data_IF_099215816892
#
_entry.id   IF_099215816892
#
_cell.length_a   1.000
_cell.length_b   1.000
_cell.length_c   1.000
_cell.angle_alpha   90.00
_cell.angle_beta   90.00
_cell.angle_gamma   90.00
#
_symmetry.space_group_name_H-M   'P 1'
#
loop_
_entity.id
_entity.type
_entity.pdbx_description
1 polymer ?
#
# COMPACT_ATOMS: atom_id res chain seq x y z
N UNK A 1 62.51 12.92 -16.85
CA UNK A 1 61.49 13.33 -17.28
C UNK A 1 60.09 13.16 -16.49
N UNK A 2 59.58 13.70 -16.04
CA UNK A 2 58.51 14.00 -15.05
C UNK A 2 57.23 14.52 -15.68
N UNK A 3 56.32 13.58 -15.70
CA UNK A 3 55.10 14.05 -16.05
C UNK A 3 54.00 13.44 -14.51
N UNK A 4 53.54 14.38 -14.81
CA UNK A 4 52.63 15.02 -13.06
C UNK A 4 51.02 14.37 -13.26
N UNK A 5 50.56 13.90 -12.43
CA UNK A 5 48.97 12.87 -12.02
C UNK A 5 48.10 14.05 -12.56
N UNK A 6 47.05 13.62 -13.41
CA UNK A 6 46.24 14.24 -14.24
C UNK A 6 44.99 14.86 -13.23
N UNK A 7 44.18 15.64 -13.33
CA UNK A 7 43.88 16.69 -12.49
C UNK A 7 42.52 16.03 -11.91
N UNK A 8 42.35 15.91 -11.05
CA UNK A 8 40.42 15.77 -10.06
C UNK A 8 39.84 16.49 -10.33
N UNK A 9 38.85 16.38 -11.56
CA UNK A 9 37.18 17.34 -11.56
C UNK A 9 36.90 17.35 -10.78
N UNK A 10 36.86 18.74 -9.94
CA UNK A 10 36.02 19.00 -9.27
C UNK A 10 34.60 19.75 -9.68
N UNK A 11 33.21 18.95 -9.66
CA UNK A 11 32.13 19.56 -9.54
C UNK A 11 31.96 20.91 -10.12
N UNK A 12 31.17 21.30 -11.38
CA UNK A 12 31.16 23.01 -12.04
C UNK A 12 30.45 23.40 -10.66
N UNK A 13 30.61 24.83 -10.91
CA UNK A 13 29.76 25.88 -9.74
C UNK A 13 27.88 25.68 -10.41
N UNK A 14 27.61 25.38 -11.70
CA UNK A 14 26.46 24.72 -11.75
C UNK A 14 25.64 23.71 -11.60
N UNK A 15 26.62 22.96 -10.56
CA UNK A 15 26.13 21.84 -9.90
C UNK A 15 26.37 22.01 -8.59
N UNK A 16 27.10 23.15 -7.72
CA UNK A 16 26.55 23.32 -6.41
C UNK A 16 25.67 24.65 -6.50
N UNK A 17 25.63 25.30 -7.26
CA UNK A 17 23.89 26.31 -7.38
C UNK A 17 22.71 25.22 -7.14
N UNK A 18 22.68 23.87 -8.45
CA UNK A 18 21.92 23.24 -8.19
C UNK A 18 21.75 22.32 -6.98
N UNK A 19 22.62 22.06 -6.36
CA UNK A 19 22.85 21.14 -4.95
C UNK A 19 21.88 22.31 -3.81
N UNK A 20 22.02 23.26 -4.10
CA UNK A 20 22.19 24.71 -3.30
C UNK A 20 20.64 24.86 -3.58
N UNK A 21 20.12 25.03 -4.07
CA UNK A 21 18.55 25.11 -4.44
C UNK A 21 17.99 24.00 -4.10
N UNK A 22 18.09 23.01 -4.55
CA UNK A 22 17.47 21.64 -3.83
C UNK A 22 17.47 21.83 -2.26
N UNK A 23 18.54 22.48 -1.49
CA UNK A 23 18.81 22.10 -0.13
C UNK A 23 17.61 22.91 0.82
N UNK A 24 17.42 23.71 -0.03
CA UNK A 24 16.47 25.23 0.21
C UNK A 24 15.02 24.70 0.25
N UNK A 25 14.31 23.96 -1.19
CA UNK A 25 13.34 23.16 -1.30
C UNK A 25 13.48 22.29 0.20
N UNK A 26 14.31 21.30 0.52
CA UNK A 26 14.03 20.04 1.37
C UNK A 26 13.47 21.32 3.29
N UNK A 27 14.36 22.27 2.81
CA UNK A 27 14.07 22.52 4.45
C UNK A 27 12.76 23.53 4.67
N UNK A 28 12.41 23.82 3.34
CA UNK A 28 11.04 24.32 3.40
C UNK A 28 10.11 23.60 3.76
N UNK A 29 9.89 22.13 2.74
CA UNK A 29 9.25 21.26 3.28
C UNK A 29 9.05 20.31 4.55
N UNK A 30 10.23 20.64 4.84
CA UNK A 30 10.33 19.53 6.34
C UNK A 30 10.03 20.95 7.27
N UNK A 31 10.39 22.06 6.96
CA UNK A 31 10.19 23.34 7.94
C UNK A 31 8.18 23.07 7.74
N UNK A 32 7.60 23.20 6.22
CA UNK A 32 6.14 23.25 6.60
C UNK A 32 5.70 21.71 6.85
N UNK A 33 6.67 20.39 6.97
CA UNK A 33 5.86 19.34 7.55
C UNK A 33 6.02 19.41 8.92
N UNK A 34 6.34 20.26 9.99
CA UNK A 34 7.25 20.30 11.42
C UNK A 34 6.32 21.13 11.83
N UNK A 35 6.18 22.21 10.97
CA UNK A 35 4.81 23.35 11.26
C UNK A 35 3.70 22.91 11.19
N UNK A 36 3.35 22.24 10.26
CA UNK A 36 2.27 21.36 10.15
C UNK A 36 1.51 20.62 11.17
N UNK A 37 2.64 19.39 11.65
CA UNK A 37 2.79 18.43 12.74
C UNK A 37 2.71 19.44 14.09
N UNK A 38 3.10 20.10 14.49
CA UNK A 38 3.05 21.18 16.04
C UNK A 38 1.50 21.82 15.74
N UNK A 39 1.39 22.34 14.77
CA UNK A 39 -0.04 22.77 14.23
C UNK A 39 -1.35 21.71 14.89
N UNK A 40 -1.05 20.91 14.39
CA UNK A 40 -1.95 19.77 14.75
C UNK A 40 -1.35 19.32 16.20
N UNK A 41 -2.63 19.82 16.71
CA UNK A 41 -2.39 19.34 17.97
C UNK A 41 -3.09 18.04 18.20
N UNK A 42 -2.99 17.01 19.44
CA UNK A 42 -3.91 16.08 19.67
C UNK A 42 -5.84 16.87 20.11
N UNK A 43 -6.41 15.88 19.26
CA UNK A 43 -7.74 17.08 19.47
C UNK A 43 -8.40 16.78 20.98
N UNK A 44 -8.07 15.70 21.70
CA UNK A 44 -9.03 15.58 22.48
C UNK A 44 -7.78 14.65 23.74
N UNK A 45 -7.97 15.68 25.13
CA UNK A 45 -7.16 14.94 26.35
C UNK A 45 -7.34 13.57 26.89
N UNK A 46 -6.81 13.50 27.89
CA UNK A 46 -7.26 12.02 28.59
C UNK A 46 -8.64 12.33 29.09
N UNK A 47 -9.23 11.65 29.29
CA UNK A 47 -10.77 11.56 29.70
C UNK A 47 -11.69 12.41 29.21
N UNK A 48 -11.34 13.10 28.04
CA UNK A 48 -12.53 13.62 27.21
C UNK A 48 -13.69 12.38 26.90
N UNK A 49 -14.93 13.07 26.99
CA UNK A 49 -16.04 12.19 26.33
C UNK A 49 -16.32 12.84 25.22
N UNK A 50 -16.19 12.28 23.89
CA UNK A 50 -15.86 13.10 22.60
C UNK A 50 -17.22 12.00 21.83
N UNK A 51 -18.25 12.91 21.36
CA UNK A 51 -18.74 12.12 20.03
C UNK A 51 -18.01 12.28 18.85
N UNK A 52 -17.62 11.46 18.04
CA UNK A 52 -16.88 11.44 16.67
C UNK A 52 -17.99 11.35 15.82
N UNK A 53 -18.19 12.08 14.89
CA UNK A 53 -18.77 11.84 13.55
C UNK A 53 -17.41 11.88 12.10
N UNK A 54 -17.11 10.39 11.48
CA UNK A 54 -16.41 10.35 10.65
C UNK A 54 -16.31 9.27 9.06
N UNK A 55 -16.10 9.31 8.27
CA UNK A 55 -15.67 8.94 7.53
C UNK A 55 -14.60 7.12 7.98
N UNK A 56 -15.23 6.18 7.58
CA UNK A 56 -13.99 5.14 7.44
C UNK A 56 -13.27 5.06 6.69
N UNK A 57 -12.23 5.43 6.60
CA UNK A 57 -10.85 5.84 5.89
C UNK A 57 -10.31 4.87 5.41
N UNK A 58 -10.51 3.71 6.15
CA UNK A 58 -9.40 2.44 5.97
C UNK A 58 -10.36 1.12 6.54
N UNK A 59 -9.50 0.08 5.87
CA UNK A 59 -10.69 -1.33 6.15
C UNK A 59 -10.59 -1.94 7.88
N UNK A 60 -12.25 -1.88 8.53
CA UNK A 60 -12.21 -2.45 9.36
C UNK A 60 -11.57 -3.76 9.68
N UNK A 61 -10.92 -3.87 11.10
CA UNK A 61 -10.07 -4.94 11.26
C UNK A 61 -11.27 -6.16 11.73
N UNK A 62 -11.80 -6.88 11.59
CA UNK A 62 -13.01 -7.91 12.00
C UNK A 62 -12.33 -9.15 12.88
N UNK A 63 -12.33 -9.26 13.84
CA UNK A 63 -12.00 -10.14 15.14
C UNK A 63 -13.42 -10.78 15.27
N UNK A 64 -13.42 -12.33 16.38
CA UNK A 64 -14.61 -12.97 16.65
C UNK A 64 -16.08 -12.54 17.24
N UNK A 65 -15.37 -11.34 18.12
CA UNK A 65 -16.56 -10.56 18.71
C UNK A 65 -16.25 -8.84 18.84
N UNK A 66 -15.71 -8.43 17.78
CA UNK A 66 -15.47 -7.18 18.07
C UNK A 66 -14.66 -6.58 16.57
N UNK A 67 -14.89 -5.67 15.62
CA UNK A 67 -14.44 -5.00 14.71
C UNK A 67 -13.38 -4.01 15.23
N UNK A 68 -12.66 -3.79 15.04
CA UNK A 68 -11.80 -2.50 14.99
C UNK A 68 -11.46 -1.38 13.83
N UNK A 69 -11.99 -0.44 14.32
CA UNK A 69 -11.80 1.31 13.49
C UNK A 69 -10.59 1.90 13.98
N UNK A 70 -10.18 2.81 13.20
CA UNK A 70 -9.07 3.88 13.13
C UNK A 70 -9.85 5.47 12.70
N UNK A 71 -10.15 5.88 13.58
CA UNK A 71 -10.72 7.58 13.50
C UNK A 71 -9.44 8.50 14.37
N UNK A 72 -8.61 9.01 13.33
CA UNK A 72 -8.16 10.60 13.92
C UNK A 72 -7.54 9.71 14.70
N UNK A 73 -6.43 8.81 15.36
CA UNK A 73 -5.54 8.01 15.70
C UNK A 73 -6.16 7.22 16.72
N UNK A 74 -7.23 7.40 17.46
CA UNK A 74 -7.86 6.62 18.16
C UNK A 74 -8.47 5.62 17.74
N UNK A 75 -8.25 4.02 17.99
CA UNK A 75 -8.36 3.08 18.13
C UNK A 75 -9.61 2.63 19.01
N UNK A 76 -10.71 2.47 17.89
CA UNK A 76 -12.18 2.17 18.61
C UNK A 76 -12.32 0.49 18.59
N UNK A 77 -13.08 -0.08 19.03
CA UNK A 77 -13.54 -1.37 19.38
C UNK A 77 -14.70 -1.34 19.45
N UNK A 78 -15.87 -1.67 18.22
CA UNK A 78 -16.92 -2.07 18.55
C UNK A 78 -17.55 -3.62 18.33
N UNK A 79 -18.94 -3.63 18.99
CA UNK A 79 -19.27 -5.08 18.77
C UNK A 79 -19.51 -5.78 17.18
N UNK A 80 -19.64 -6.01 16.64
CA UNK A 80 -19.45 -7.15 15.16
C UNK A 80 -20.51 -6.72 14.51
N UNK A 81 -21.75 -6.28 15.30
CA UNK A 81 -22.90 -5.94 14.30
C UNK A 81 -23.20 -5.01 15.06
N UNK A 82 -23.84 -3.73 14.17
CA UNK A 82 -24.03 -3.71 12.76
C UNK A 82 -22.35 -4.18 12.27
N UNK A 83 -22.41 -4.81 11.18
CA UNK A 83 -21.05 -4.36 10.04
C UNK A 83 -20.36 -3.01 9.73
N UNK A 84 -19.54 -2.65 10.09
CA UNK A 84 -19.20 -1.63 9.45
C UNK A 84 -18.42 -1.74 8.33
N UNK A 85 -18.06 -1.28 7.37
CA UNK A 85 -17.84 -0.99 5.93
C UNK A 85 -17.39 0.04 5.07
N UNK A 86 -15.72 -0.18 5.12
CA UNK A 86 -14.71 1.18 4.10
C UNK A 86 -15.94 2.08 3.37
N UNK A 87 -15.84 3.50 3.82
CA UNK A 87 -16.66 4.41 3.40
C UNK A 87 -17.69 4.75 4.20
N UNK A 88 -18.38 3.78 4.84
CA UNK A 88 -19.60 4.31 5.51
C UNK A 88 -19.03 5.79 6.96
N UNK A 89 -20.07 6.30 7.40
CA UNK A 89 -19.90 7.58 7.88
C UNK A 89 -20.52 6.58 9.68
N UNK A 90 -18.90 6.99 10.46
CA UNK A 90 -19.80 6.35 11.59
C UNK A 90 -20.11 6.87 12.72
N UNK A 91 -20.74 7.28 13.67
CA UNK A 91 -21.08 8.31 14.73
C UNK A 91 -21.08 7.42 15.92
N UNK A 92 -19.51 8.12 16.93
CA UNK A 92 -19.25 6.78 17.90
C UNK A 92 -19.17 7.64 18.93
N UNK A 93 -19.72 7.03 20.09
CA UNK A 93 -19.56 8.06 21.18
C UNK A 93 -18.58 7.40 22.59
N UNK A 94 -17.95 7.78 23.18
CA UNK A 94 -17.15 7.00 23.99
C UNK A 94 -15.91 7.87 24.89
N UNK A 95 -15.41 7.52 25.46
CA UNK A 95 -14.03 8.70 26.83
C UNK A 95 -12.86 8.12 26.07
N UNK A 96 -12.10 9.24 25.85
CA UNK A 96 -10.58 9.14 25.30
C UNK A 96 -9.76 8.72 26.36
N UNK A 97 -8.95 7.30 26.07
CA UNK A 97 -7.40 7.11 26.99
C UNK A 97 -6.91 6.52 26.39
N UNK A 98 -5.65 7.41 26.39
CA UNK A 98 -4.37 7.54 25.13
C UNK A 98 -4.59 7.50 23.74
N UNK A 99 -3.98 6.28 22.99
CA UNK A 99 -4.54 6.06 21.56
C UNK A 99 -6.16 5.02 21.50
N UNK A 100 -7.00 4.79 22.35
CA UNK A 100 -8.12 4.44 22.14
C UNK A 100 -9.27 5.10 22.74
N UNK A 101 -10.67 4.38 22.41
CA UNK A 101 -11.58 4.97 23.01
C UNK A 101 -12.17 3.95 24.28
N UNK A 102 -12.12 4.05 25.38
CA UNK A 102 -13.14 3.30 26.35
C UNK A 102 -14.69 3.22 26.07
N UNK A 103 -15.54 2.29 26.25
CA UNK A 103 -16.12 2.10 26.39
C UNK A 103 -17.04 3.36 25.06
N UNK A 104 -16.87 2.77 23.62
CA UNK A 104 -17.40 3.23 22.33
C UNK A 104 -18.58 2.71 21.95
N UNK A 105 -19.50 3.74 22.27
CA UNK A 105 -21.02 3.23 21.51
C UNK A 105 -21.05 3.82 20.18
N UNK A 106 -21.72 2.67 19.17
CA UNK A 106 -21.76 3.13 18.24
C UNK A 106 -23.77 3.80 18.43
N UNK A 107 -23.49 5.39 17.91
CA UNK A 107 -24.65 5.66 18.08
C UNK A 107 -25.37 6.20 16.37
N UNK A 108 -25.11 5.60 15.42
CA UNK A 108 -25.30 6.11 13.50
C UNK A 108 -24.27 5.13 12.78
N UNK A 109 -24.55 4.39 12.17
CA UNK A 109 -23.83 4.08 10.86
C UNK A 109 -24.92 4.62 9.70
N UNK A 110 -24.11 5.80 8.80
CA UNK A 110 -24.47 5.93 7.68
C UNK A 110 -23.59 5.35 6.32
N UNK A 111 -24.57 4.22 5.89
CA UNK A 111 -24.26 3.30 4.86
C UNK A 111 -23.38 4.27 3.49
N UNK A 112 -22.38 4.27 3.12
CA UNK A 112 -21.34 4.72 2.22
C UNK A 112 -22.63 4.28 0.48
N UNK A 113 -23.73 5.18 0.02
CA UNK A 113 -24.48 4.82 -1.21
C UNK A 113 -23.35 5.17 -2.05
N UNK A 114 -22.02 5.32 -2.11
CA UNK A 114 -21.49 5.43 -3.20
C UNK A 114 -20.95 4.97 -4.14
N UNK A 115 -21.16 4.83 -5.80
CA UNK A 115 -21.31 4.49 -6.81
C UNK A 115 -19.64 3.56 -6.64
N UNK A 116 -18.75 3.97 -6.55
CA UNK A 116 -17.38 3.48 -5.89
C UNK A 116 -17.85 1.86 -5.09
N UNK A 117 -18.40 1.86 -4.15
CA UNK A 117 -18.91 1.60 -3.04
C UNK A 117 -19.63 -0.18 -2.92
N UNK A 118 -20.77 0.90 -4.26
CA UNK A 118 -21.78 -0.26 -4.88
C UNK A 118 -21.02 -1.44 -6.02
N UNK A 119 -19.38 -0.98 -7.02
CA UNK A 119 -18.92 -1.79 -7.50
C UNK A 119 -18.19 -2.28 -6.10
N UNK A 120 -17.54 -1.80 -5.81
CA UNK A 120 -16.66 -2.53 -4.75
C UNK A 120 -17.38 -4.19 -4.65
N UNK A 121 -18.26 -3.69 -3.66
CA UNK A 121 -18.77 -4.82 -2.94
C UNK A 121 -19.74 -5.67 -3.98
N UNK A 122 -20.14 -5.26 -5.14
CA UNK A 122 -20.57 -6.07 -6.38
C UNK A 122 -19.11 -6.77 -6.99
N UNK A 123 -18.14 -6.66 -6.67
CA UNK A 123 -16.91 -7.63 -7.34
C UNK A 123 -16.70 -8.52 -6.13
N UNK A 124 -16.69 -8.20 -5.11
CA UNK A 124 -16.54 -8.93 -3.98
C UNK A 124 -17.36 -9.89 -4.05
N UNK A 125 -18.88 -9.83 -4.19
CA UNK A 125 -19.90 -10.52 -4.20
C UNK A 125 -19.91 -11.46 -4.80
N UNK A 126 -19.21 -10.96 -6.19
CA UNK A 126 -19.30 -11.90 -7.70
C UNK A 126 -17.89 -12.80 -7.43
N UNK A 127 -16.61 -12.88 -6.58
CA UNK A 127 -15.58 -13.19 -5.57
C UNK A 127 -16.29 -14.72 -5.03
N UNK A 128 -17.10 -14.24 -3.74
CA UNK A 128 -17.64 -15.22 -3.36
C UNK A 128 -18.70 -16.41 -3.62
N UNK A 129 -18.96 -15.51 -4.88
CA UNK A 129 -20.32 -16.64 -5.55
C UNK A 129 -19.04 -17.70 -6.76
N UNK A 130 -17.81 -17.27 -7.24
CA UNK A 130 -17.33 -18.05 -7.99
C UNK A 130 -15.99 -18.81 -7.12
N UNK A 131 -15.70 -18.52 -6.42
CA UNK A 131 -14.68 -19.49 -5.64
C UNK A 131 -15.34 -19.64 -4.41
N UNK A 132 -14.79 -20.95 -3.48
CA UNK A 132 -15.14 -21.50 -2.28
C UNK A 132 -14.21 -20.21 -1.42
N UNK A 133 -14.82 -20.29 -0.04
CA UNK A 133 -13.65 -19.83 0.81
C UNK A 133 -12.53 -20.75 1.50
N UNK A 134 -10.87 -20.33 1.27
CA UNK A 134 -10.95 -18.43 2.15
C UNK A 134 -10.22 -18.41 0.49
N UNK A 135 -10.47 -18.77 -0.66
CA UNK A 135 -9.84 -18.66 -2.29
C UNK A 135 -10.70 -17.02 -3.07
N UNK A 136 -11.82 -17.09 -2.43
CA UNK A 136 -12.57 -15.66 -2.36
C UNK A 136 -12.12 -14.72 -1.92
N UNK A 137 -11.66 -15.11 -0.52
CA UNK A 137 -11.74 -14.21 0.18
C UNK A 137 -10.02 -13.89 -0.23
N UNK A 138 -9.23 -14.85 -0.82
CA UNK A 138 -7.58 -14.12 -0.56
C UNK A 138 -7.81 -13.04 -1.98
N UNK A 139 -8.55 -13.65 -2.78
CA UNK A 139 -8.53 -12.89 -4.32
C UNK A 139 -9.11 -11.08 -3.82
N UNK A 140 -10.49 -11.29 -3.14
CA UNK A 140 -10.21 -10.06 -2.05
C UNK A 140 -9.64 -9.39 -1.79
N UNK A 141 -9.05 -9.53 -0.64
CA UNK A 141 -7.73 -8.90 -0.18
C UNK A 141 -6.69 -8.35 -0.68
N UNK A 142 -5.87 -9.56 -1.89
CA UNK A 142 -5.13 -9.26 -2.64
C UNK A 142 -5.38 -8.12 -3.92
N UNK A 143 -7.06 -7.77 -4.33
CA UNK A 143 -7.18 -7.32 -5.63
C UNK A 143 -7.77 -6.14 -4.80
N UNK A 144 -8.77 -6.29 -3.79
CA UNK A 144 -9.21 -5.13 -3.25
C UNK A 144 -9.17 -4.49 -2.03
N UNK A 145 -8.15 -5.30 -1.06
CA UNK A 145 -7.37 -4.64 -0.12
C UNK A 145 -8.77 -4.96 1.27
N UNK A 146 -9.59 -5.74 0.39
CA UNK A 146 -10.79 -6.59 1.42
C UNK A 146 -10.11 -7.25 2.22
N UNK A 147 -9.72 -6.87 3.62
CA UNK A 147 -9.78 -7.87 4.90
C UNK A 147 -10.88 -7.94 5.48
N UNK A 148 -12.24 -7.18 5.69
CA UNK A 148 -13.44 -7.80 6.28
C UNK A 148 -13.73 -9.13 5.56
N UNK A 149 -13.70 -9.08 4.27
CA UNK A 149 -13.96 -10.69 3.98
C UNK A 149 -13.25 -12.28 4.28
N UNK A 150 -11.89 -11.51 4.92
CA UNK A 150 -10.80 -12.92 5.32
C UNK A 150 -11.61 -13.70 6.54
N UNK A 151 -11.51 -15.20 6.65
CA UNK A 151 -12.07 -15.78 7.48
C UNK A 151 -10.78 -15.63 8.59
N UNK A 152 -11.49 -15.48 9.71
CA UNK A 152 -10.00 -15.29 11.48
C UNK A 152 -8.81 -16.32 10.93
N UNK A 153 -9.32 -17.54 11.45
CA UNK A 153 -8.86 -18.37 11.16
C UNK A 153 -7.30 -18.27 10.07
N UNK A 154 -7.89 -17.88 8.87
CA UNK A 154 -6.86 -17.75 7.96
C UNK A 154 -6.57 -16.27 8.10
N UNK A 155 -6.86 -15.19 8.73
CA UNK A 155 -6.06 -14.30 9.14
C UNK A 155 -4.92 -14.45 10.28
N UNK A 156 -5.27 -15.17 11.51
CA UNK A 156 -4.25 -15.58 12.15
C UNK A 156 -3.19 -16.49 11.70
N UNK A 157 -3.58 -17.45 10.62
CA UNK A 157 -2.64 -18.00 9.77
C UNK A 157 -1.41 -17.07 8.94
N UNK A 158 -2.00 -16.18 8.31
CA UNK A 158 -1.68 -14.73 7.37
C UNK A 158 -0.14 -14.26 8.47
N UNK A 159 -1.16 -14.13 10.30
CA UNK A 159 -0.32 -13.15 10.77
C UNK A 159 1.27 -14.03 11.27
N UNK A 160 1.11 -15.68 11.63
CA UNK A 160 1.95 -16.29 12.22
C UNK A 160 3.14 -16.57 11.04
N UNK A 161 2.75 -16.94 9.99
CA UNK A 161 3.43 -16.99 8.88
C UNK A 161 4.39 -15.79 8.74
N UNK A 162 4.06 -14.69 8.57
CA UNK A 162 4.83 -12.95 8.23
C UNK A 162 3.85 -12.73 7.28
N UNK A 163 3.19 -13.38 6.41
CA UNK A 163 2.40 -12.94 5.04
C UNK A 163 1.08 -12.05 5.33
N UNK A 164 0.56 -11.52 6.23
CA UNK A 164 -0.21 -10.57 6.06
C UNK A 164 -0.22 -9.80 5.62
N UNK A 165 1.33 -9.23 5.41
CA UNK A 165 1.39 -7.62 4.95
C UNK A 165 1.72 -7.96 3.26
N UNK A 166 1.48 -9.28 2.61
CA UNK A 166 1.52 -9.62 1.27
C UNK A 166 -0.16 -9.70 0.62
N UNK A 167 -0.98 -10.31 1.43
CA UNK A 167 -2.58 -10.12 1.48
C UNK A 167 -3.06 -9.25 1.11
N UNK A 168 -2.40 -8.02 2.40
CA UNK A 168 -3.01 -6.53 2.03
C UNK A 168 -2.95 -5.60 1.04
N UNK A 169 -3.62 -5.09 0.31
CA UNK A 169 -3.62 -4.74 -0.95
C UNK A 169 -1.94 -3.56 -0.82
N UNK A 170 -1.16 -3.72 -1.29
CA UNK A 170 0.02 -3.53 -1.30
C UNK A 170 0.34 -2.18 -2.52
N UNK A 171 1.78 -1.94 -2.34
CA UNK A 171 2.23 -0.70 -3.24
C UNK A 171 2.21 -1.74 -4.31
N UNK A 172 2.62 -2.98 -4.57
CA UNK A 172 3.24 -3.68 -5.68
C UNK A 172 1.65 -3.75 -6.28
N UNK A 173 0.65 -3.94 -5.72
CA UNK A 173 -0.75 -4.24 -6.64
C UNK A 173 -0.99 -2.85 -7.34
N UNK A 174 -0.86 -1.87 -7.13
CA UNK A 174 -0.75 -0.47 -7.78
C UNK A 174 0.14 -0.08 -8.75
N UNK A 175 1.08 -0.85 -9.03
CA UNK A 175 2.00 -0.43 -9.75
C UNK A 175 2.34 -1.85 -11.18
N UNK A 176 1.46 -3.10 -10.28
CA UNK A 176 1.09 -3.70 -11.47
C UNK A 176 -0.45 -3.30 -12.22
N UNK A 177 -1.28 -2.22 -11.53
CA UNK A 177 -2.35 -1.91 -12.15
C UNK A 177 -2.07 -0.98 -12.96
N UNK A 178 -1.00 -0.21 -12.88
CA UNK A 178 -0.77 0.84 -13.53
C UNK A 178 0.30 0.51 -14.82
N UNK A 179 0.88 -0.79 -15.02
CA UNK A 179 1.81 -1.06 -15.67
C UNK A 179 1.10 -1.87 -16.80
N UNK A 180 0.09 -2.69 -16.35
CA UNK A 180 -0.81 -3.52 -16.95
C UNK A 180 -2.25 -2.11 -17.51
N UNK A 181 -2.59 -1.26 -17.58
CA UNK A 181 -2.91 -0.10 -17.80
C UNK A 181 -2.76 0.22 -19.05
N UNK A 182 -1.34 0.90 -18.66
CA UNK A 182 -0.14 1.15 -19.79
C UNK A 182 0.39 -0.08 -20.67
N UNK A 183 0.29 -1.09 -20.93
CA UNK A 183 0.30 -1.99 -21.46
C UNK A 183 -0.81 -1.82 -22.54
N UNK A 184 -1.82 -1.78 -22.30
CA UNK A 184 -2.55 -1.53 -23.45
C UNK A 184 -3.15 -0.31 -23.72
N UNK A 185 -3.08 0.73 -23.16
CA UNK A 185 -3.46 1.94 -23.64
C UNK A 185 -2.26 2.01 -24.45
N UNK A 186 -1.48 2.09 -24.44
CA UNK A 186 -0.40 2.54 -25.18
C UNK A 186 -0.35 1.88 -26.41
N UNK A 187 -0.94 0.85 -26.92
CA UNK A 187 -1.08 0.43 -27.95
C UNK A 187 -2.64 0.83 -28.51
N UNK A 188 -3.40 1.36 -27.65
CA UNK A 188 -4.63 2.01 -28.40
C UNK A 188 -4.29 3.42 -28.86
N UNK A 189 -3.45 4.26 -27.61
CA UNK A 189 -3.65 5.66 -27.74
C UNK A 189 -2.07 6.10 -28.18
N UNK A 190 -2.16 7.16 -28.43
CA UNK A 190 -0.76 7.89 -28.43
C UNK A 190 -0.36 8.25 -26.87
N UNK A 191 0.76 8.21 -26.71
CA UNK A 191 2.05 7.72 -25.50
C UNK A 191 1.32 8.89 -24.45
N UNK A 192 1.05 10.15 -24.42
CA UNK A 192 0.70 11.52 -23.50
C UNK A 192 -0.87 11.13 -23.21
N UNK A 193 -2.14 9.93 -23.82
CA UNK A 193 -2.85 10.12 -23.54
C UNK A 193 -3.14 8.71 -22.64
N UNK A 194 -2.37 7.69 -23.10
CA UNK A 194 -2.44 6.46 -22.39
C UNK A 194 -1.77 6.99 -21.06
N UNK A 195 -0.48 7.87 -20.83
CA UNK A 195 0.08 7.91 -19.55
C UNK A 195 -1.32 8.61 -18.45
N UNK A 196 -2.06 9.85 -19.34
CA UNK A 196 -2.72 10.11 -18.45
C UNK A 196 -4.35 8.83 -18.18
N UNK A 197 -4.55 8.22 -19.05
CA UNK A 197 -5.58 7.54 -18.80
C UNK A 197 -5.10 6.62 -17.67
N UNK A 198 -4.01 6.05 -17.87
CA UNK A 198 -3.55 5.13 -16.98
C UNK A 198 -3.52 5.82 -15.45
N UNK A 199 -3.01 6.97 -15.41
CA UNK A 199 -3.11 7.59 -14.28
C UNK A 199 -4.26 7.90 -13.67
N UNK A 200 -5.40 8.24 -14.10
CA UNK A 200 -6.62 8.40 -13.78
C UNK A 200 -7.12 6.65 -13.24
N UNK A 201 -7.06 5.59 -14.07
CA UNK A 201 -7.30 4.50 -13.96
C UNK A 201 -6.22 4.24 -12.86
N UNK A 202 -5.49 4.29 -12.15
CA UNK A 202 -4.72 4.19 -11.07
C UNK A 202 -5.24 4.70 -9.92
N UNK A 203 -6.11 6.08 -9.94
CA UNK A 203 -6.59 6.93 -9.00
C UNK A 203 -7.51 5.89 -8.92
N UNK A 204 -8.53 5.46 -9.81
CA UNK A 204 -9.99 4.58 -9.99
C UNK A 204 -9.90 3.47 -8.87
N UNK A 205 -8.54 2.81 -9.43
CA UNK A 205 -8.30 1.47 -8.53
C UNK A 205 -8.01 2.23 -7.14
N UNK A 206 -7.51 3.02 -6.76
CA UNK A 206 -7.10 3.66 -5.39
C UNK A 206 -8.00 3.78 -4.51
N UNK A 207 -9.22 4.47 -4.97
CA UNK A 207 -10.60 4.62 -4.48
C UNK A 207 -10.83 3.80 -4.34
N UNK A 208 -11.40 2.36 -5.63
CA UNK A 208 -11.98 0.92 -5.23
C UNK A 208 -11.33 0.03 -4.09
N UNK A 209 -10.03 0.73 -3.83
CA UNK A 209 -9.07 -0.65 -3.06
C UNK A 209 -8.61 0.01 -1.44
N UNK A 210 -9.27 0.82 -1.46
CA UNK A 210 -9.64 1.17 0.34
C UNK A 210 -8.96 2.67 0.90
N UNK A 211 -8.20 3.22 0.03
CA UNK A 211 -7.72 4.47 0.25
C UNK A 211 -6.77 3.87 0.89
N UNK A 212 -5.59 3.00 0.76
CA UNK A 212 -4.94 2.65 2.53
C UNK A 212 -3.64 3.10 1.66
N UNK A 213 -2.72 3.98 2.99
CA UNK A 213 -1.27 4.49 2.72
C UNK A 213 -0.37 4.16 1.70
N UNK A 214 -0.58 2.81 1.41
CA UNK A 214 0.36 2.27 -0.02
C UNK A 214 0.03 2.48 -0.95
N UNK A 215 -1.59 2.86 -1.08
CA UNK A 215 -2.04 2.92 -2.48
C UNK A 215 -1.79 4.17 -3.22
N UNK A 216 -2.15 5.59 -1.88
CA UNK A 216 -2.18 6.63 -1.82
C UNK A 216 -0.68 7.01 -2.49
N UNK A 217 0.15 6.73 -1.79
CA UNK A 217 1.55 6.93 -1.87
C UNK A 217 2.04 7.06 -3.59
N UNK A 218 1.81 5.30 -4.42
CA UNK A 218 2.41 4.69 -5.65
C UNK A 218 1.32 6.10 -6.34
N UNK A 219 0.19 6.30 -6.18
CA UNK A 219 -0.98 7.19 -6.47
C UNK A 219 0.07 8.46 -7.07
N UNK A 220 -0.17 8.89 -5.52
CA UNK A 220 0.62 10.36 -5.97
C UNK A 220 2.08 10.50 -6.60
N UNK A 221 3.24 9.02 -6.04
CA UNK A 221 4.34 9.64 -6.66
C UNK A 221 4.15 8.98 -8.37
N UNK A 222 3.11 8.26 -8.91
CA UNK A 222 2.96 8.24 -10.50
C UNK A 222 2.52 9.54 -10.86
N UNK A 223 1.66 10.44 -10.40
CA UNK A 223 1.08 11.78 -10.52
C UNK A 223 2.52 13.22 -10.93
N UNK A 224 3.27 12.80 -9.60
CA UNK A 224 4.62 13.41 -9.91
C UNK A 224 5.29 13.12 -10.93
N UNK A 225 5.44 12.29 -10.66
CA UNK A 225 6.96 11.84 -11.83
C UNK A 225 6.31 11.78 -13.83
N UNK A 226 4.95 11.65 -13.79
CA UNK A 226 4.38 12.14 -14.72
C UNK A 226 3.92 13.60 -15.02
N UNK A 227 3.40 14.14 -14.43
CA UNK A 227 4.24 15.86 -14.25
C UNK A 227 5.34 16.05 -14.87
N UNK A 228 6.19 15.73 -13.97
CA UNK A 228 7.90 15.96 -14.25
C UNK A 228 7.80 15.47 -15.91
N UNK A 229 7.42 14.81 -16.26
CA UNK A 229 7.81 14.11 -17.73
C UNK A 229 6.98 15.24 -18.56
N UNK A 230 5.82 15.81 -18.43
CA UNK A 230 5.17 16.48 -18.94
C UNK A 230 5.68 18.16 -18.90
N UNK A 231 6.37 18.13 -18.26
CA UNK A 231 7.04 19.58 -18.23
C UNK A 231 8.93 19.84 -18.53
N UNK A 232 8.87 18.66 -19.11
CA UNK A 232 9.79 18.20 -19.96
C UNK A 232 11.19 18.23 -18.93
N UNK A 233 11.33 17.87 -17.23
CA UNK A 233 12.18 17.93 -16.08
C UNK A 233 12.47 16.30 -16.02
N UNK A 234 13.46 15.63 -16.18
CA UNK A 234 13.98 14.37 -15.77
C UNK A 234 13.78 14.44 -14.11
N UNK A 235 12.64 14.19 -13.60
CA UNK A 235 12.43 14.24 -11.77
C UNK A 235 13.08 13.11 -11.24
N UNK A 236 14.63 13.33 -10.44
CA UNK A 236 15.37 12.53 -9.90
C UNK A 236 14.74 11.51 -8.97
N UNK A 237 14.12 10.60 -9.07
CA UNK A 237 13.22 9.56 -7.64
C UNK A 237 13.42 10.35 -6.40
N UNK A 238 14.49 11.02 -5.71
CA UNK A 238 14.25 11.46 -4.83
C UNK A 238 13.78 12.44 -4.07
N UNK A 239 12.98 13.37 -5.65
CA UNK A 239 12.50 14.70 -5.74
C UNK A 239 11.13 14.18 -5.52
N UNK A 240 10.70 13.09 -6.32
CA UNK A 240 9.80 12.58 -6.34
C UNK A 240 9.21 12.33 -5.02
N UNK A 241 10.50 11.31 -4.57
CA UNK A 241 10.22 10.88 -3.39
C UNK A 241 9.18 11.89 -1.92
N UNK A 242 9.96 13.15 -2.32
CA UNK A 242 9.74 14.31 -1.42
C UNK A 242 8.44 15.25 -1.57
N UNK A 243 8.69 15.15 -2.99
CA UNK A 243 6.93 15.98 -3.30
C UNK A 243 6.04 14.78 -3.12
N UNK A 244 5.95 14.01 -2.72
CA UNK A 244 4.91 12.96 -2.54
C UNK A 244 5.05 12.94 -0.75
N UNK A 245 6.30 12.69 -0.07
CA UNK A 245 5.97 12.72 1.33
C UNK A 245 5.32 14.04 1.62
N UNK A 246 5.92 15.43 1.06
CA UNK A 246 4.90 16.43 1.34
C UNK A 246 3.87 16.84 1.13
N UNK A 247 3.39 16.70 -0.03
CA UNK A 247 2.26 16.57 -0.68
C UNK A 247 0.89 15.76 0.73
N UNK A 248 1.85 14.67 0.93
CA UNK A 248 1.06 13.43 1.84
C UNK A 248 0.89 14.13 3.07
N UNK A 249 1.60 14.74 3.61
CA UNK A 249 1.60 15.28 4.97
C UNK A 249 1.45 16.20 5.07
N UNK A 250 0.83 17.62 4.05
CA UNK A 250 0.29 18.51 4.11
C UNK A 250 -1.40 17.90 4.00
N UNK A 251 -1.82 17.04 3.41
CA UNK A 251 -2.77 16.76 2.72
C UNK A 251 -3.66 15.94 4.21
N UNK A 252 -2.93 15.33 5.29
CA UNK A 252 -3.04 14.49 6.55
C UNK A 252 -1.97 14.01 6.85
N UNK A 253 -1.40 14.66 8.04
CA UNK A 253 -0.16 15.14 8.89
C UNK A 253 0.13 13.51 9.65
N UNK A 254 -1.14 13.61 10.05
CA UNK A 254 -1.03 11.87 10.84
C UNK A 254 -0.49 10.37 9.93
N UNK A 255 -0.75 10.34 8.99
CA UNK A 255 0.29 9.56 7.82
C UNK A 255 1.98 9.74 8.55
N UNK A 256 2.45 10.40 9.36
CA UNK A 256 3.89 9.94 9.66
C UNK A 256 3.87 8.98 11.06
N UNK A 257 3.16 8.57 11.56
CA UNK A 257 2.89 7.85 12.16
C UNK A 257 2.40 6.54 12.09
N UNK A 258 1.68 6.57 10.39
CA UNK A 258 1.41 4.75 10.17
C UNK A 258 2.05 4.27 9.88
N UNK A 259 2.56 3.24 10.57
CA UNK A 259 3.24 2.09 9.92
C UNK A 259 3.91 1.73 8.23
N UNK A 260 2.42 1.76 8.17
CA UNK A 260 2.66 1.51 6.30
C UNK A 260 3.25 2.76 5.91
N UNK A 261 3.53 3.77 5.92
CA UNK A 261 3.80 4.80 5.58
C UNK A 261 5.59 4.93 5.53
N UNK A 262 5.66 4.71 7.05
CA UNK A 262 7.25 4.94 7.28
C UNK A 262 7.91 3.93 6.57
N UNK A 263 7.31 2.68 6.52
CA UNK A 263 8.02 1.04 5.80
C UNK A 263 7.96 1.53 4.74
N UNK A 264 7.50 2.15 3.46
CA UNK A 264 7.50 2.63 2.15
C UNK A 264 8.14 3.82 1.72
N UNK A 265 7.77 4.55 2.51
CA UNK A 265 8.98 5.82 2.35
C UNK A 265 10.54 5.32 2.71
N UNK A 266 10.54 4.86 3.37
CA UNK A 266 12.19 3.71 4.12
C UNK A 266 12.20 2.86 2.86
N UNK A 267 11.36 1.89 2.35
CA UNK A 267 12.02 1.45 0.89
C UNK A 267 12.54 2.10 0.08
N UNK A 268 11.44 2.99 -0.15
CA UNK A 268 12.04 3.65 -1.77
C UNK A 268 12.87 4.53 -1.39
N UNK A 269 13.23 5.11 -0.37
CA UNK A 269 14.81 5.59 0.22
C UNK A 269 15.91 4.62 -0.03
N UNK A 270 15.46 3.71 0.77
CA UNK A 270 16.81 2.91 0.71
C UNK A 270 16.81 1.89 -0.86
N UNK A 271 16.06 1.69 -1.57
CA UNK A 271 16.35 1.50 -3.33
C UNK A 271 17.20 2.52 -3.57
N UNK A 272 16.98 3.59 -3.40
CA UNK A 272 17.81 4.85 -4.42
C UNK A 272 19.01 4.88 -3.86
N UNK A 273 19.18 4.57 -2.59
CA UNK A 273 20.41 5.20 -1.79
C UNK A 273 21.62 3.72 -2.32
N UNK A 274 21.02 2.32 -2.20
CA UNK A 274 21.52 1.40 -1.91
C UNK A 274 21.30 -0.09 -2.97
N UNK A 275 20.44 0.38 -4.07
CA UNK A 275 20.00 -0.53 -4.93
C UNK A 275 21.05 -0.68 -6.23
N UNK A 276 22.04 0.70 -6.19
CA UNK A 276 23.29 0.69 -7.32
C UNK A 276 24.44 -0.14 -6.36
N UNK A 277 24.43 0.11 -5.54
CA UNK A 277 25.82 -0.88 -4.74
C UNK A 277 25.33 -1.92 -4.63
N UNK A 278 24.32 -2.80 -3.93
CA UNK A 278 23.64 -3.87 -3.96
C UNK A 278 23.96 -4.97 -4.93
N UNK A 279 23.64 -4.18 -6.53
CA UNK A 279 23.68 -4.73 -8.05
C UNK A 279 25.19 -4.86 -7.86
N UNK A 280 26.26 -3.80 -7.57
CA UNK A 280 27.76 -4.25 -7.47
C UNK A 280 27.69 -5.42 -7.48
N UNK A 281 27.40 -5.44 -5.75
CA UNK A 281 27.91 -6.58 -4.94
C UNK A 281 27.46 -8.24 -4.97
N UNK A 282 26.28 -7.96 -5.67
CA UNK A 282 25.15 -9.34 -5.94
C UNK A 282 26.10 -9.80 -7.87
N UNK A 283 27.17 -9.14 -7.80
CA UNK A 283 27.74 -9.64 -9.25
C UNK A 283 27.38 -11.46 -9.54
N UNK A 284 27.61 -11.98 -9.11
CA UNK A 284 27.42 -13.78 -9.18
C UNK A 284 25.71 -14.02 -9.99
N UNK A 285 24.93 -13.04 -9.45
CA UNK A 285 23.48 -13.21 -9.27
C UNK A 285 23.32 -13.54 -11.16
N UNK A 286 22.47 -14.37 -11.50
CA UNK A 286 22.28 -14.37 -13.56
C UNK A 286 21.49 -12.82 -13.52
N UNK A 287 21.61 -12.18 -14.85
CA UNK A 287 20.80 -11.23 -15.22
C UNK A 287 19.41 -10.90 -15.33
N UNK A 288 18.77 -11.80 -15.34
CA UNK A 288 17.47 -12.39 -15.44
C UNK A 288 16.43 -12.16 -14.46
N UNK A 289 17.46 -12.38 -12.77
CA UNK A 289 17.16 -12.33 -11.93
C UNK A 289 17.88 -11.40 -10.82
N UNK A 290 18.78 -10.78 -11.39
CA UNK A 290 19.38 -9.55 -10.71
C UNK A 290 19.16 -8.19 -10.53
N UNK A 291 17.78 -7.50 -11.03
CA UNK A 291 16.84 -6.73 -10.96
C UNK A 291 16.11 -7.03 -9.73
N UNK A 292 15.57 -7.79 -10.04
CA UNK A 292 14.46 -8.29 -8.72
C UNK A 292 14.82 -8.55 -7.70
N UNK A 293 16.23 -8.99 -7.56
CA UNK A 293 16.92 -9.45 -6.07
C UNK A 293 17.70 -8.37 -5.74
N UNK A 294 18.23 -7.21 -6.34
CA UNK A 294 18.62 -5.98 -5.86
C UNK A 294 17.63 -5.17 -5.18
N UNK A 295 16.49 -5.12 -5.98
CA UNK A 295 15.90 -4.38 -5.61
C UNK A 295 14.98 -4.78 -3.86
N UNK A 296 14.66 -5.94 -4.06
CA UNK A 296 14.15 -6.80 -3.40
C UNK A 296 15.42 -6.22 -1.29
N UNK A 297 16.51 -6.65 -2.08
CA UNK A 297 17.58 -7.00 -0.86
C UNK A 297 18.04 -5.41 -0.74
N UNK A 298 17.87 -4.56 -1.52
CA UNK A 298 17.79 -3.02 -1.04
C UNK A 298 16.63 -2.26 -0.32
N UNK A 299 15.35 -2.70 -0.65
CA UNK A 299 14.09 -2.40 0.27
C UNK A 299 14.68 -3.08 1.53
N UNK A 300 14.91 -4.46 1.83
CA UNK A 300 14.81 -5.07 2.83
C UNK A 300 15.56 -4.51 4.30
N UNK A 301 17.09 -4.38 3.18
CA UNK A 301 18.19 -3.37 4.05
C UNK A 301 17.80 -2.17 5.06
N UNK A 302 16.68 -1.43 4.20
CA UNK A 302 15.96 -0.19 5.03
C UNK A 302 14.81 -0.69 6.16
N UNK A 303 14.19 -1.84 5.39
CA UNK A 303 12.49 -1.90 6.04
C UNK A 303 12.90 -3.63 6.85
N UNK A 304 13.95 -4.14 7.15
CA UNK A 304 13.60 -4.96 8.26
C UNK A 304 13.82 -4.54 9.63
N UNK A 305 14.91 -3.46 9.97
CA UNK A 305 15.05 -3.06 11.44
C UNK A 305 13.58 -2.12 11.86
N UNK A 306 12.76 -1.73 10.60
CA UNK A 306 11.48 -1.29 11.53
C UNK A 306 10.48 -2.34 11.79
N UNK A 307 10.68 -3.18 10.79
CA UNK A 307 9.69 -4.44 11.15
C UNK A 307 9.95 -5.20 12.69
N UNK A 308 11.22 -4.90 12.41
CA UNK A 308 12.13 -5.62 13.95
C UNK A 308 11.43 -5.10 15.23
N UNK A 309 11.58 -3.61 15.24
CA UNK A 309 11.16 -3.27 16.02
C UNK A 309 9.23 -3.14 16.52
N UNK A 310 9.03 -2.75 15.24
CA UNK A 310 7.74 -2.24 15.49
C UNK A 310 6.65 -4.02 15.54
N UNK A 311 7.25 -4.94 15.08
CA UNK A 311 6.33 -6.09 15.19
C UNK A 311 6.90 -7.04 16.41
N UNK A 312 7.98 -7.48 17.16
CA UNK A 312 8.52 -8.04 17.94
C UNK A 312 8.30 -9.30 17.91
N UNK A 313 7.73 -10.33 16.47
CA UNK A 313 7.76 -11.41 16.34
C UNK A 313 8.12 -11.81 14.99
N UNK A 314 9.56 -12.52 14.94
CA UNK A 314 10.26 -12.79 13.94
C UNK A 314 10.26 -14.15 13.81
N UNK A 315 9.35 -14.72 12.39
CA UNK A 315 9.25 -15.99 12.32
C UNK A 315 10.78 -16.75 11.12
N UNK A 316 11.14 -17.47 11.44
CA UNK A 316 12.73 -17.25 10.85
C UNK A 316 12.57 -17.98 9.21
N UNK A 317 11.24 -18.72 9.23
CA UNK A 317 10.70 -19.12 8.55
C UNK A 317 9.76 -18.22 6.92
N UNK A 318 9.38 -16.57 7.42
CA UNK A 318 8.80 -15.93 6.81
C UNK A 318 9.77 -15.49 5.61
N UNK A 319 10.39 -15.12 5.55
CA UNK A 319 11.43 -15.17 4.14
C UNK A 319 11.28 -16.16 3.11
N UNK A 320 11.02 -17.53 3.54
CA UNK A 320 11.34 -18.40 2.80
C UNK A 320 9.77 -18.65 2.42
N UNK A 321 8.65 -18.23 3.33
CA UNK A 321 7.44 -18.28 2.92
C UNK A 321 6.90 -17.79 2.11
N UNK A 322 7.40 -16.08 2.27
CA UNK A 322 6.97 -15.42 1.19
C UNK A 322 7.68 -15.49 -0.06
N UNK A 323 9.08 -16.01 -0.32
CA UNK A 323 9.52 -16.51 -1.62
C UNK A 323 8.22 -17.45 -2.03
N UNK A 324 8.48 -18.39 -1.25
CA UNK A 324 7.27 -19.32 -2.23
C UNK A 324 5.51 -18.99 -2.65
N UNK A 325 5.58 -17.60 -2.11
CA UNK A 325 4.13 -17.15 -2.27
C UNK A 325 4.21 -16.11 -3.07
N UNK A 326 5.00 -15.18 -2.94
CA UNK A 326 4.89 -14.08 -3.46
C UNK A 326 4.74 -13.44 -4.94
N UNK A 327 5.74 -14.92 -5.79
CA UNK A 327 5.06 -15.09 -7.35
C UNK A 327 4.02 -14.76 -7.67
N UNK A 328 3.03 -15.88 -6.93
CA UNK A 328 1.43 -15.92 -7.40
C UNK A 328 0.70 -14.51 -7.34
N UNK A 329 1.19 -13.59 -6.15
CA UNK A 329 0.61 -12.15 -6.03
C UNK A 329 0.50 -11.52 -6.74
N UNK A 330 1.24 -11.19 -7.55
CA UNK A 330 1.03 -10.53 -9.13
C UNK A 330 0.05 -11.10 -10.15
N UNK A 331 0.14 -12.26 -10.21
CA UNK A 331 -0.99 -13.07 -11.27
C UNK A 331 -2.01 -12.71 -10.61
N UNK A 332 -2.45 -13.13 -8.93
CA UNK A 332 -3.53 -13.38 -8.47
C UNK A 332 -4.47 -11.65 -8.83
N UNK A 333 -3.64 -10.67 -8.42
CA UNK A 333 -3.97 -9.52 -9.04
C UNK A 333 -4.60 -9.05 -10.27
N UNK A 334 -3.73 -9.58 -11.25
CA UNK A 334 -3.96 -8.90 -12.27
C UNK A 334 -5.34 -9.75 -13.19
N UNK A 335 -5.38 -11.31 -12.76
CA UNK A 335 -6.21 -12.11 -13.21
C UNK A 335 -8.24 -11.54 -12.37
N UNK A 336 -6.99 -11.33 -11.18
CA UNK A 336 -8.46 -11.30 -10.14
C UNK A 336 -9.09 -9.89 -10.48
N UNK A 337 -8.66 -8.62 -10.54
CA UNK A 337 -9.23 -7.55 -11.56
C UNK A 337 -9.86 -7.72 -12.32
N UNK A 338 -8.87 -8.27 -13.02
CA UNK A 338 -9.65 -8.48 -14.96
C UNK A 338 -10.94 -9.23 -14.86
N UNK A 339 -11.47 -10.29 -13.95
CA UNK A 339 -12.27 -11.28 -13.83
C UNK A 339 -13.20 -10.12 -12.97
N UNK A 340 -12.64 -9.40 -12.15
CA UNK A 340 -13.80 -8.77 -11.31
C UNK A 340 -14.58 -7.76 -11.59
N UNK A 341 -13.89 -6.55 -13.06
CA UNK A 341 -14.02 -5.61 -13.73
C UNK A 341 -15.29 -6.09 -14.79
N UNK A 342 -14.58 -7.80 -15.41
CA UNK A 342 -15.68 -8.21 -16.55
C UNK A 342 -16.70 -9.01 -15.61
N UNK A 343 -16.42 -9.78 -14.67
CA UNK A 343 -17.75 -10.29 -13.82
C UNK A 343 -18.51 -9.62 -13.97
N UNK A 344 -18.88 -8.04 -13.31
CA UNK A 344 -19.62 -7.64 -12.96
C UNK A 344 -20.24 -7.01 -14.43
N UNK A 345 -20.13 -6.95 -15.32
CA UNK A 345 -20.91 -6.19 -16.30
C UNK A 345 -21.23 -8.21 -16.53
N UNK A 346 -20.07 -8.97 -17.11
CA UNK A 346 -20.56 -9.87 -17.60
C UNK A 346 -20.12 -11.20 -16.58
N UNK A 347 -20.96 -11.47 -16.01
CA UNK A 347 -20.67 -12.85 -14.79
C UNK A 347 -20.49 -14.61 -15.90
N UNK A 348 -20.94 -14.74 -16.91
CA UNK A 348 -20.45 -15.59 -17.85
C UNK A 348 -18.95 -15.10 -18.05
N UNK A 349 -18.86 -14.47 -18.48
CA UNK A 349 -16.81 -14.49 -18.47
C UNK A 349 -16.14 -14.22 -17.91
N UNK A 350 -16.59 -13.09 -16.73
CA UNK A 350 -15.93 -13.39 -15.41
C UNK A 350 -15.34 -14.72 -15.03
N UNK A 351 -16.25 -16.00 -14.80
CA UNK A 351 -16.41 -17.02 -13.86
C UNK A 351 -14.73 -17.61 -14.44
N UNK A 352 -14.42 -18.08 -15.95
CA UNK A 352 -13.73 -19.25 -16.20
C UNK A 352 -12.59 -17.87 -16.32
N UNK A 353 -12.11 -16.74 -16.23
CA UNK A 353 -11.13 -15.63 -15.87
C UNK A 353 -10.73 -16.09 -14.54
N UNK A 354 -11.65 -15.94 -13.67
CA UNK A 354 -11.61 -16.04 -11.97
C UNK A 354 -10.88 -17.53 -11.71
N UNK A 355 -11.15 -18.42 -12.53
CA UNK A 355 -10.78 -19.57 -12.30
C UNK A 355 -9.51 -20.24 -12.84
N UNK A 356 -8.83 -18.95 -13.67
CA UNK A 356 -7.30 -19.66 -13.84
C UNK A 356 -6.59 -18.77 -12.90
N UNK A 357 -7.11 -18.12 -11.88
CA UNK A 357 -6.39 -17.47 -10.97
C UNK A 357 -7.05 -18.67 -9.45
N UNK A 358 -7.40 -19.69 -9.81
CA UNK A 358 -7.67 -20.94 -8.91
C UNK A 358 -6.75 -22.07 -8.41
N UNK A 359 -5.43 -22.11 -9.24
CA UNK A 359 -4.70 -22.87 -8.48
C UNK A 359 -3.13 -21.77 -8.20
N UNK A 360 -2.96 -20.40 -8.51
CA UNK A 360 -2.34 -19.97 -7.94
C UNK A 360 -2.69 -19.59 -6.24
N UNK A 361 -4.15 -19.60 -5.94
CA UNK A 361 -5.05 -19.54 -4.48
C UNK A 361 -4.82 -20.68 -3.62
N UNK A 362 -5.04 -21.72 -4.87
CA UNK A 362 -4.45 -23.14 -3.93
C UNK A 362 -3.48 -23.53 -3.42
N UNK A 363 -2.09 -22.92 -4.16
CA UNK A 363 -0.99 -23.07 -4.22
C UNK A 363 -0.63 -22.00 -2.42
N UNK A 364 -1.07 -20.97 -2.50
CA UNK A 364 -0.98 -19.63 -1.51
C UNK A 364 -1.66 -20.34 -0.34
N UNK A 365 -2.68 -21.32 -0.05
CA UNK A 365 -3.47 -21.73 0.60
C UNK A 365 -2.43 -22.91 1.62
N UNK A 366 -2.31 -23.48 0.41
CA UNK A 366 -1.47 -24.75 0.76
C UNK A 366 0.23 -24.51 1.80
N UNK A 367 0.60 -23.45 0.99
CA UNK A 367 1.56 -23.19 1.59
C UNK A 367 1.45 -22.50 3.13
N UNK A 368 0.46 -21.89 3.09
CA UNK A 368 0.73 -21.21 4.81
C UNK A 368 -0.36 -22.44 5.45
N UNK A 369 -1.00 -23.05 5.46
CA UNK A 369 -1.25 -24.60 5.72
C UNK A 369 0.21 -25.41 6.30
N UNK A 370 0.93 -25.46 5.36
CA UNK A 370 1.67 -26.69 5.54
C UNK A 370 2.49 -25.74 6.66
N UNK A 371 3.23 -24.82 6.18
CA UNK A 371 4.01 -23.64 6.88
C UNK A 371 3.82 -23.41 8.93
N UNK A 372 2.31 -23.78 8.99
CA UNK A 372 2.00 -23.66 10.11
C UNK A 372 2.08 -24.92 11.05
N UNK A 373 1.70 -26.01 10.44
CA UNK A 373 2.10 -27.66 10.51
C UNK A 373 3.30 -28.23 10.60
N UNK A 374 4.11 -27.24 10.61
CA UNK A 374 6.04 -27.23 10.53
C UNK A 374 6.32 -26.43 11.62
N UNK A 375 5.76 -25.19 12.05
CA UNK A 375 5.62 -24.76 13.03
C UNK A 375 5.53 -25.01 14.50
#
# INVERSE_FOLDING_TARGET
>A
MFTKPTRTDFPSIKDANFVCREFWLWILVIFLIIFRLYSVRPPYKDNDKIRLTARVSSEPLVFSDQQRITIERLKIYLPLYPEINYGDTVVVEGVVSGDKLKSPKLVKIFESQNFLFRVRNKIINFYKRSLPEPHSSLIAGVTLGSKSALPEKFWADLKKTGTAHVVVASGMNVTLVAGFLMGILVGILERKKAILAALAGVWVYALLAGFEAPIIRAAVMGSVAFSAQAFGKLSSASRALLISAAIMLLIYPFWIYDLGFILSFVATASLILFEAKVRRLIYFVPSIFKEGFSTSLAAQIGVAPIIFLAFGQFNPLSPLINALVLWTVPMMTVIGMLAGVIGVIFPILGRPILLLAYPMTLWFVTIIGMSIIGI
#
